data_IF_320929751620
#
_entry.id   IF_320929751620
#
_cell.length_a   1.000
_cell.length_b   1.000
_cell.length_c   1.000
_cell.angle_alpha   90.00
_cell.angle_beta   90.00
_cell.angle_gamma   90.00
#
_symmetry.space_group_name_H-M   'P 1'
#
loop_
_entity.id
_entity.type
_entity.pdbx_description
1 polymer ?
#
# COMPACT_ATOMS: atom_id res chain seq x y z
N UNK A 1 -24.77 -75.40 14.26
CA UNK A 1 -23.91 -74.56 14.60
C UNK A 1 -24.36 -73.41 13.79
N UNK A 2 -24.50 -72.10 14.18
CA UNK A 2 -24.82 -71.23 13.44
C UNK A 2 -23.16 -69.95 14.02
N UNK A 3 -23.10 -69.80 12.54
CA UNK A 3 -22.36 -68.84 12.67
C UNK A 3 -22.69 -67.03 12.12
N UNK A 4 -22.43 -66.45 13.41
CA UNK A 4 -23.28 -64.87 12.98
C UNK A 4 -21.98 -64.14 12.31
N UNK A 5 -22.07 -64.09 11.12
CA UNK A 5 -21.44 -62.68 10.71
C UNK A 5 -21.65 -61.48 11.16
N UNK A 6 -20.69 -61.06 11.91
CA UNK A 6 -20.38 -59.40 12.58
C UNK A 6 -20.47 -58.83 11.53
N UNK A 7 -21.24 -57.89 10.50
CA UNK A 7 -20.92 -56.84 9.75
C UNK A 7 -20.41 -55.64 10.64
N UNK A 8 -19.18 -54.98 10.43
CA UNK A 8 -18.42 -54.13 11.00
C UNK A 8 -19.18 -53.04 10.11
N UNK A 9 -20.33 -52.13 10.17
CA UNK A 9 -20.66 -50.79 9.39
C UNK A 9 -19.38 -49.92 10.35
N UNK A 10 -18.27 -49.30 9.58
CA UNK A 10 -17.36 -48.35 9.51
C UNK A 10 -17.91 -47.04 9.29
N UNK A 11 -18.53 -46.43 9.87
CA UNK A 11 -18.82 -44.95 9.99
C UNK A 11 -17.93 -43.92 9.90
N UNK A 12 -17.27 -44.01 8.45
CA UNK A 12 -16.25 -42.94 7.97
C UNK A 12 -17.28 -41.32 8.72
N UNK A 13 -16.83 -40.95 9.79
CA UNK A 13 -17.46 -39.25 9.76
C UNK A 13 -16.40 -38.83 9.05
N UNK A 14 -17.07 -38.09 8.03
CA UNK A 14 -16.37 -37.10 7.66
C UNK A 14 -16.03 -35.95 8.24
N UNK A 15 -14.45 -35.57 8.42
CA UNK A 15 -13.88 -34.41 9.09
C UNK A 15 -14.85 -33.30 8.17
N UNK A 16 -15.39 -31.97 9.33
CA UNK A 16 -15.96 -31.04 8.68
C UNK A 16 -14.84 -30.46 7.98
N UNK A 17 -14.40 -29.89 6.14
CA UNK A 17 -13.54 -29.23 5.80
C UNK A 17 -14.47 -27.91 5.88
N UNK A 18 -13.64 -27.02 6.96
CA UNK A 18 -14.21 -25.86 7.36
C UNK A 18 -13.75 -24.95 6.46
N UNK A 19 -14.14 -24.70 5.63
CA UNK A 19 -13.68 -23.92 4.42
C UNK A 19 -14.01 -22.48 4.88
N UNK A 20 -12.60 -21.73 5.12
CA UNK A 20 -12.59 -20.48 5.69
C UNK A 20 -12.73 -19.78 4.26
N UNK A 21 -13.24 -18.81 5.17
CA UNK A 21 -14.45 -17.29 3.79
C UNK A 21 -13.07 -17.07 3.12
N UNK A 22 -12.56 -16.69 2.12
CA UNK A 22 -11.88 -16.38 1.10
C UNK A 22 -11.67 -14.80 1.42
N UNK A 23 -13.02 -14.05 1.68
CA UNK A 23 -12.64 -12.60 1.95
C UNK A 23 -11.92 -12.11 3.64
N UNK A 24 -11.89 -13.09 4.70
CA UNK A 24 -11.44 -13.05 5.34
C UNK A 24 -10.02 -13.39 5.43
N UNK A 25 -9.82 -14.57 4.77
CA UNK A 25 -8.12 -14.80 4.32
C UNK A 25 -7.58 -13.63 3.81
N UNK A 26 -8.32 -12.97 2.98
CA UNK A 26 -7.59 -12.24 2.14
C UNK A 26 -7.13 -10.57 3.19
N UNK A 27 -8.45 -10.35 4.07
CA UNK A 27 -7.96 -9.31 4.58
C UNK A 27 -7.35 -9.45 5.95
N UNK A 28 -6.75 -10.51 6.18
CA UNK A 28 -5.87 -11.07 7.01
C UNK A 28 -4.56 -9.88 7.27
N UNK A 29 -3.83 -10.18 6.22
CA UNK A 29 -2.88 -9.84 6.33
C UNK A 29 -2.88 -7.88 5.99
N UNK A 30 -4.02 -7.61 5.40
CA UNK A 30 -4.38 -5.77 5.66
C UNK A 30 -4.95 -5.30 6.90
N UNK A 31 -5.57 -6.42 7.81
CA UNK A 31 -5.64 -6.00 9.02
C UNK A 31 -4.88 -5.69 10.33
N UNK A 32 -3.44 -6.16 9.71
CA UNK A 32 -2.46 -5.82 10.94
C UNK A 32 -1.52 -4.94 10.22
N UNK A 33 -2.13 -3.29 9.07
CA UNK A 33 -1.08 -2.73 8.98
C UNK A 33 -1.07 -1.44 9.88
N UNK A 34 -2.33 -1.57 10.62
CA UNK A 34 -1.95 -0.38 12.09
C UNK A 34 -1.09 -0.95 13.13
N UNK A 35 -0.94 -2.34 13.29
CA UNK A 35 0.35 -3.19 13.50
C UNK A 35 1.53 -3.13 12.97
N UNK A 36 1.37 -3.02 11.56
CA UNK A 36 2.96 -2.48 11.07
C UNK A 36 3.56 -1.13 11.55
N UNK A 37 2.90 -0.41 11.36
CA UNK A 37 2.82 0.74 11.52
C UNK A 37 3.35 1.40 13.04
N UNK A 38 2.55 0.52 14.31
CA UNK A 38 3.40 0.16 15.63
C UNK A 38 4.86 -0.15 15.70
N UNK A 39 5.05 -1.35 14.84
CA UNK A 39 6.22 -1.85 14.56
C UNK A 39 7.50 -0.85 14.36
N UNK A 40 7.10 -0.18 13.57
CA UNK A 40 7.92 1.09 13.37
C UNK A 40 8.59 2.28 14.03
N UNK A 41 6.91 2.38 14.82
CA UNK A 41 7.33 3.61 15.91
C UNK A 41 7.76 2.79 17.23
N UNK A 42 7.81 1.79 17.45
CA UNK A 42 8.23 1.19 18.28
C UNK A 42 9.90 0.81 17.85
N UNK A 43 10.17 0.69 17.18
CA UNK A 43 11.82 0.51 16.72
C UNK A 43 12.06 1.96 16.53
N UNK A 44 11.21 2.83 16.15
CA UNK A 44 11.98 4.36 16.80
C UNK A 44 12.33 4.83 17.95
N UNK A 45 11.37 4.10 18.91
CA UNK A 45 11.84 4.25 20.08
C UNK A 45 12.76 4.45 20.67
N UNK A 46 13.24 2.78 20.37
CA UNK A 46 14.09 1.86 20.92
C UNK A 46 15.85 2.00 19.99
N UNK A 47 15.58 3.36 19.51
CA UNK A 47 16.76 3.82 19.32
C UNK A 47 17.72 3.02 17.61
N UNK A 48 16.50 1.89 16.88
CA UNK A 48 16.74 1.34 15.89
C UNK A 48 16.88 2.39 14.60
N UNK A 49 16.90 3.64 14.52
CA UNK A 49 16.82 4.46 13.84
C UNK A 49 17.51 5.99 13.99
N UNK A 50 18.42 5.79 15.30
CA UNK A 50 19.16 6.73 16.37
C UNK A 50 20.25 7.05 15.12
N UNK A 51 21.16 6.17 15.09
CA UNK A 51 21.64 6.91 13.66
C UNK A 51 21.41 7.91 12.27
N UNK A 52 20.22 8.03 12.20
CA UNK A 52 19.16 9.01 11.15
C UNK A 52 19.47 10.54 11.84
N UNK A 53 18.94 10.28 13.31
CA UNK A 53 18.99 11.76 14.22
C UNK A 53 19.12 13.01 13.97
N UNK A 54 18.80 13.91 13.28
CA UNK A 54 20.11 15.19 13.22
C UNK A 54 20.61 15.19 12.59
N UNK A 55 20.98 14.38 11.77
CA UNK A 55 21.87 13.87 10.58
C UNK A 55 21.46 15.48 9.22
N UNK A 56 22.34 15.46 8.17
CA UNK A 56 22.13 16.65 7.46
C UNK A 56 22.80 15.92 5.94
N UNK A 57 21.87 14.73 5.77
CA UNK A 57 22.33 13.82 4.26
C UNK A 57 22.12 15.33 2.89
N UNK A 58 22.83 14.25 2.31
CA UNK A 58 23.06 15.09 0.71
C UNK A 58 21.72 14.92 0.15
N UNK A 59 21.20 13.54 0.38
CA UNK A 59 19.77 13.01 -0.21
C UNK A 59 19.56 11.76 0.25
N UNK A 60 18.30 11.68 0.40
CA UNK A 60 17.40 10.52 0.65
C UNK A 60 17.24 9.16 -0.23
N UNK A 61 17.68 8.37 -0.62
CA UNK A 61 17.75 7.50 -1.58
C UNK A 61 16.39 5.85 -1.63
N UNK A 62 15.54 6.04 -1.93
CA UNK A 62 14.60 5.12 -1.54
C UNK A 62 15.32 4.15 -3.13
N UNK A 63 15.58 3.00 -2.86
CA UNK A 63 15.60 2.12 -4.08
C UNK A 63 15.16 0.68 -4.13
N UNK A 64 13.70 0.34 -4.84
CA UNK A 64 12.99 -0.47 -5.14
C UNK A 64 12.58 -0.72 -6.57
N UNK A 65 12.22 -1.92 -7.24
CA UNK A 65 11.95 -2.63 -8.24
C UNK A 65 10.32 -2.70 -8.26
N UNK A 66 9.52 -2.85 -6.91
CA UNK A 66 8.05 -2.64 -6.74
C UNK A 66 7.48 -1.79 -7.08
N UNK A 67 6.18 -2.17 -7.48
CA UNK A 67 5.36 -0.75 -8.09
C UNK A 67 4.61 -0.40 -6.71
N UNK A 68 4.15 -1.27 -5.88
CA UNK A 68 3.33 -0.70 -4.85
C UNK A 68 4.38 0.00 -3.31
N UNK A 69 5.89 -0.72 -3.76
CA UNK A 69 6.89 -0.30 -2.79
C UNK A 69 7.28 1.51 -3.06
N UNK A 70 6.88 1.60 -4.74
CA UNK A 70 7.70 2.95 -5.24
C UNK A 70 6.44 3.96 -5.00
N UNK A 71 5.51 3.88 -5.22
CA UNK A 71 3.91 4.42 -5.19
C UNK A 71 3.97 5.00 -3.52
N UNK A 72 4.45 3.82 -2.43
CA UNK A 72 4.02 4.02 -0.91
C UNK A 72 5.14 4.73 -0.02
N UNK A 73 6.30 4.99 -0.88
CA UNK A 73 7.20 6.22 -1.01
C UNK A 73 7.39 7.40 -1.38
N UNK A 74 6.51 7.32 -2.52
CA UNK A 74 5.96 8.87 -3.30
C UNK A 74 4.66 9.35 -2.58
N UNK A 75 4.15 8.67 -1.67
CA UNK A 75 3.24 8.77 -0.32
C UNK A 75 3.51 9.44 0.69
N UNK A 76 4.93 8.71 1.31
CA UNK A 76 5.87 9.72 2.60
C UNK A 76 6.57 10.62 1.56
N UNK A 77 6.74 10.95 0.43
CA UNK A 77 7.40 12.48 0.15
C UNK A 77 6.37 13.18 -0.04
N UNK A 78 5.10 13.03 -0.57
CA UNK A 78 4.03 14.21 -0.85
C UNK A 78 3.58 14.10 0.89
N UNK A 79 3.43 13.49 1.53
CA UNK A 79 2.99 14.14 3.20
C UNK A 79 4.27 14.89 4.06
N UNK A 80 4.85 14.48 3.66
CA UNK A 80 6.38 15.69 4.29
C UNK A 80 6.75 16.89 3.54
N UNK A 81 6.23 16.96 2.39
CA UNK A 81 6.58 17.94 2.05
C UNK A 81 5.58 19.37 2.76
N UNK A 82 6.90 20.30 2.31
CA UNK A 82 8.49 20.54 1.91
C UNK A 82 9.17 20.22 2.35
N UNK A 83 9.97 19.30 0.83
CA UNK A 83 11.68 18.23 1.92
C UNK A 83 12.52 19.35 2.19
N UNK A 84 13.09 19.23 3.01
CA UNK A 84 14.80 20.06 3.35
C UNK A 84 15.56 19.21 2.52
N UNK A 85 15.74 18.02 2.30
CA UNK A 85 16.38 17.39 1.36
C UNK A 85 16.10 16.91 0.15
N UNK A 86 16.55 16.55 -1.25
CA UNK A 86 16.06 15.41 -2.14
C UNK A 86 16.38 14.21 -1.92
N UNK A 87 14.76 13.78 -1.91
CA UNK A 87 14.43 12.38 -2.41
C UNK A 87 14.06 12.16 -3.38
N UNK A 88 14.94 10.59 -3.68
CA UNK A 88 14.64 10.11 -4.82
C UNK A 88 14.25 8.60 -4.75
N UNK A 89 13.54 8.52 -5.71
CA UNK A 89 12.68 7.03 -5.73
C UNK A 89 12.96 6.29 -7.18
N UNK A 90 13.81 5.14 -7.19
CA UNK A 90 14.83 4.85 -7.99
C UNK A 90 14.57 3.15 -8.22
N UNK A 91 14.72 2.79 -9.25
CA UNK A 91 15.08 0.66 -9.22
C UNK A 91 16.53 0.77 -9.26
N UNK A 92 17.37 1.41 -9.71
CA UNK A 92 18.66 1.38 -9.59
C UNK A 92 19.73 2.45 -8.35
N UNK A 93 20.64 1.76 -7.97
CA UNK A 93 21.24 2.99 -7.10
C UNK A 93 22.00 3.48 -7.98
N UNK A 94 22.20 5.21 -7.28
CA UNK A 94 22.54 5.83 -8.36
C UNK A 94 23.92 5.97 -8.29
N UNK A 95 24.91 6.02 -9.89
CA UNK A 95 26.40 5.95 -9.30
C UNK A 95 27.02 7.61 -8.32
N UNK A 96 26.07 8.70 -8.34
CA UNK A 96 26.75 9.59 -7.18
C UNK A 96 26.63 9.66 -5.78
N UNK A 97 25.88 8.24 -5.19
CA UNK A 97 25.39 7.86 -4.21
C UNK A 97 26.64 7.11 -3.55
N UNK A 98 26.86 7.95 -2.14
CA UNK A 98 28.15 7.94 -1.40
C UNK A 98 27.88 8.28 0.38
N UNK A 99 28.84 8.27 0.89
CA UNK A 99 28.72 8.45 2.49
C UNK A 99 27.66 9.90 3.46
N UNK A 100 27.66 10.24 2.43
CA UNK A 100 26.96 11.63 3.03
C UNK A 100 25.29 11.19 2.34
N UNK A 101 24.93 10.22 2.05
CA UNK A 101 23.36 9.84 1.40
C UNK A 101 23.27 9.22 2.21
N UNK A 102 21.79 8.77 2.41
CA UNK A 102 20.62 7.81 3.14
C UNK A 102 20.63 6.88 2.20
N UNK A 103 20.79 5.36 2.12
CA UNK A 103 20.36 4.32 1.14
C UNK A 103 18.69 3.86 1.86
N UNK A 104 17.69 4.37 1.04
CA UNK A 104 16.41 2.89 2.19
C UNK A 104 15.96 1.83 0.99
N UNK A 105 16.62 0.39 0.85
CA UNK A 105 16.45 -0.37 0.17
C UNK A 105 15.08 -1.12 0.38
N UNK A 106 14.03 -0.49 -0.22
CA UNK A 106 12.37 -1.07 0.08
C UNK A 106 11.76 -2.30 -0.66
N UNK A 107 11.62 -2.99 -0.30
CA UNK A 107 10.80 -4.21 -1.17
C UNK A 107 9.85 -5.50 0.11
N UNK A 108 9.11 -6.49 -0.67
CA UNK A 108 8.10 -6.93 0.11
C UNK A 108 8.63 -8.48 -0.35
N UNK A 109 9.14 -8.38 -0.48
CA UNK A 109 10.42 -9.56 -0.93
C UNK A 109 11.42 -9.72 0.15
N UNK A 110 11.97 -11.08 0.56
CA UNK A 110 12.77 -11.79 1.27
C UNK A 110 14.01 -11.62 0.75
N UNK A 111 14.14 -11.99 -1.30
CA UNK A 111 15.02 -11.92 -2.16
C UNK A 111 14.81 -11.33 -3.61
N UNK A 112 15.47 -10.62 -3.29
CA UNK A 112 15.88 -9.72 -4.89
C UNK A 112 17.17 -9.84 -5.42
N UNK A 113 17.96 -10.53 -6.13
CA UNK A 113 19.69 -10.19 -6.49
C UNK A 113 19.67 -8.94 -6.72
N UNK A 114 18.74 -7.64 -7.64
CA UNK A 114 19.30 -6.30 -8.29
C UNK A 114 19.38 -6.05 -6.80
N UNK A 115 18.48 -6.13 -5.96
CA UNK A 115 18.10 -5.50 -4.33
C UNK A 115 19.42 -5.44 -3.62
N UNK A 116 19.81 -6.90 -3.74
CA UNK A 116 20.83 -7.17 -2.72
C UNK A 116 22.26 -6.58 -2.98
N UNK A 117 22.17 -6.79 -4.82
CA UNK A 117 23.69 -5.88 -5.21
C UNK A 117 23.50 -4.35 -5.22
N UNK A 118 22.68 -3.59 -5.14
CA UNK A 118 22.34 -2.20 -4.64
C UNK A 118 22.44 -1.71 -3.21
N UNK A 119 21.94 -2.87 -2.37
CA UNK A 119 22.38 -2.87 -0.96
C UNK A 119 23.92 -2.90 -0.45
N UNK A 120 23.99 -4.25 -0.85
CA UNK A 120 25.88 -4.30 -0.44
C UNK A 120 26.53 -2.93 -1.58
N UNK A 121 26.27 -2.51 -2.67
CA UNK A 121 27.27 -1.53 -3.12
C UNK A 121 26.76 -0.39 -2.23
N UNK A 122 25.41 -0.25 -1.70
CA UNK A 122 25.46 1.23 -0.64
C UNK A 122 26.31 1.35 0.25
N UNK A 123 26.45 0.23 0.91
CA UNK A 123 27.32 -0.19 2.02
C UNK A 123 28.56 0.18 2.15
N UNK A 124 29.01 -0.88 0.84
CA UNK A 124 30.58 -0.68 0.50
C UNK A 124 31.14 0.72 0.07
N UNK A 125 29.99 1.53 -0.66
CA UNK A 125 30.20 3.36 -0.51
C UNK A 125 30.24 3.91 0.76
N UNK A 126 29.49 3.34 1.84
CA UNK A 126 29.95 3.80 3.43
C UNK A 126 28.97 4.99 3.37
N UNK A 127 27.61 4.58 2.70
CA UNK A 127 25.97 5.27 3.07
C UNK A 127 25.51 4.21 4.67
N UNK A 128 24.93 5.41 4.72
CA UNK A 128 23.96 4.80 5.76
C UNK A 128 22.78 3.94 5.17
N UNK A 129 22.86 2.84 5.36
CA UNK A 129 21.77 2.18 4.50
C UNK A 129 20.53 1.84 5.78
N UNK A 130 19.14 1.35 5.10
CA UNK A 130 17.71 1.38 6.20
C UNK A 130 17.66 0.07 5.05
N UNK A 131 17.11 -1.33 5.64
CA UNK A 131 16.56 -2.44 4.86
C UNK A 131 15.23 -2.08 5.33
N UNK A 132 14.16 -2.38 4.33
CA UNK A 132 12.66 -2.87 4.48
C UNK A 132 12.29 -3.86 3.97
N UNK A 133 12.36 -4.82 4.00
CA UNK A 133 11.94 -6.57 3.43
C UNK A 133 11.39 -7.00 4.14
N UNK A 134 11.01 -8.01 3.79
CA UNK A 134 10.11 -9.43 4.54
C UNK A 134 10.96 -9.67 5.44
N UNK A 135 10.66 -10.45 6.50
CA UNK A 135 11.62 -11.68 6.83
C UNK A 135 12.85 -12.75 6.52
N UNK A 136 14.06 -12.35 7.14
CA UNK A 136 14.60 -13.52 6.13
C UNK A 136 14.93 -13.41 4.99
N UNK A 137 15.48 -14.13 4.45
CA UNK A 137 16.13 -14.15 3.13
C UNK A 137 17.42 -13.63 2.69
N UNK A 138 18.09 -13.47 1.31
CA UNK A 138 19.09 -13.14 0.86
C UNK A 138 19.18 -11.82 1.53
N UNK A 139 18.89 -11.05 1.68
CA UNK A 139 18.95 -9.51 1.87
C UNK A 139 19.11 -9.18 3.28
N UNK A 140 18.72 -9.62 4.09
CA UNK A 140 18.53 -9.75 5.24
C UNK A 140 19.89 -10.12 5.74
N UNK A 141 20.15 -11.94 5.28
CA UNK A 141 21.84 -12.50 5.15
C UNK A 141 22.82 -10.91 4.61
N UNK A 142 22.91 -10.71 3.49
CA UNK A 142 23.41 -9.21 3.07
C UNK A 142 23.68 -8.28 3.74
N UNK A 143 22.30 -7.82 4.67
CA UNK A 143 22.38 -6.91 5.85
C UNK A 143 23.26 -6.69 7.41
N UNK A 144 23.17 -7.71 6.84
CA UNK A 144 23.70 -8.49 8.73
C UNK A 144 24.57 -8.01 9.61
N UNK A 145 25.48 -6.95 9.31
CA UNK A 145 26.21 -6.27 9.95
C UNK A 145 26.53 -4.88 10.04
N UNK A 146 26.07 -4.30 8.65
CA UNK A 146 26.30 -3.10 7.85
C UNK A 146 25.42 -2.28 7.96
N UNK A 147 23.97 -2.85 7.60
CA UNK A 147 23.13 -2.10 7.14
C UNK A 147 21.55 -2.05 8.24
N UNK A 148 20.46 -0.87 8.64
CA UNK A 148 19.80 -0.99 9.89
C UNK A 148 18.87 -1.81 8.64
N UNK A 149 18.40 -3.04 9.67
CA UNK A 149 17.43 -3.65 9.59
C UNK A 149 15.97 -3.87 10.11
N UNK A 150 15.04 -2.67 9.36
CA UNK A 150 13.75 -2.99 10.17
C UNK A 150 13.04 -4.05 10.32
N UNK A 151 12.26 -4.37 11.36
CA UNK A 151 11.14 -5.56 11.90
C UNK A 151 10.30 -5.44 11.09
N UNK A 152 9.95 -6.37 10.94
CA UNK A 152 8.37 -6.51 10.38
C UNK A 152 7.80 -7.96 11.32
N UNK A 153 6.07 -8.18 11.27
CA UNK A 153 5.24 -8.91 11.69
C UNK A 153 5.59 -10.31 11.17
N UNK A 154 6.05 -10.92 12.12
CA UNK A 154 6.18 -12.47 11.88
C UNK A 154 4.71 -13.03 11.17
N UNK A 155 4.41 -13.69 10.31
CA UNK A 155 3.46 -14.69 9.60
C UNK A 155 2.42 -13.17 8.85
N UNK A 156 2.78 -12.41 8.19
CA UNK A 156 2.53 -11.43 7.56
C UNK A 156 3.10 -12.11 6.30
N UNK A 157 2.67 -11.98 5.25
CA UNK A 157 3.31 -12.82 3.77
C UNK A 157 2.28 -11.37 2.53
N UNK A 158 1.65 -11.20 3.19
CA UNK A 158 1.44 -9.96 1.69
C UNK A 158 1.87 -8.30 1.79
N UNK A 159 1.85 -7.90 0.91
CA UNK A 159 2.60 -6.24 0.92
C UNK A 159 2.07 -5.81 1.45
N UNK A 160 2.98 -5.01 2.54
CA UNK A 160 2.19 -3.48 3.76
C UNK A 160 2.81 -2.42 3.04
N UNK A 161 1.89 -1.86 2.62
CA UNK A 161 2.75 -0.33 2.22
C UNK A 161 2.84 0.47 2.97
N UNK A 162 1.81 0.20 4.37
CA UNK A 162 1.77 1.51 5.19
C UNK A 162 3.14 1.45 5.86
N UNK A 163 3.93 0.28 6.04
CA UNK A 163 4.97 -0.34 6.76
C UNK A 163 6.13 0.97 5.79
N UNK A 164 6.06 0.77 4.24
CA UNK A 164 7.47 1.41 3.81
C UNK A 164 7.02 2.42 3.91
N UNK A 165 5.58 3.27 4.15
CA UNK A 165 5.32 4.74 4.27
C UNK A 165 5.97 4.80 5.80
N UNK A 166 5.56 4.41 6.27
CA UNK A 166 5.69 4.66 7.93
C UNK A 166 7.68 4.48 8.19
N UNK A 167 8.55 3.74 7.06
CA UNK A 167 9.69 3.81 7.67
C UNK A 167 10.40 5.12 6.57
N UNK A 168 9.96 5.54 5.58
CA UNK A 168 10.11 6.57 4.90
C UNK A 168 9.70 7.59 5.46
N UNK A 169 8.81 8.37 5.81
CA UNK A 169 8.11 8.95 7.00
C UNK A 169 9.53 9.38 8.37
N UNK A 170 9.99 8.09 8.99
CA UNK A 170 10.38 8.03 9.88
C UNK A 170 11.64 8.63 9.70
N UNK A 171 12.91 7.95 8.69
CA UNK A 171 13.72 8.80 8.11
C UNK A 171 13.12 10.07 7.97
N UNK A 172 12.88 10.85 7.41
CA UNK A 172 12.68 12.11 6.77
C UNK A 172 12.54 12.76 8.37
N UNK A 173 11.07 12.48 8.74
CA UNK A 173 10.78 12.89 10.09
C UNK A 173 12.32 13.44 11.04
N UNK A 174 12.88 11.97 11.58
CA UNK A 174 14.08 12.50 12.30
C UNK A 174 15.30 13.41 12.11
N UNK A 175 15.36 13.98 10.48
CA UNK A 175 16.08 14.80 10.12
C UNK A 175 15.74 16.11 10.79
N UNK A 176 14.70 16.23 11.76
CA UNK A 176 13.91 17.26 11.91
C UNK A 176 13.26 17.58 13.23
N UNK A 177 13.22 16.33 14.17
CA UNK A 177 12.70 16.13 14.86
C UNK A 177 13.28 14.44 15.96
N UNK A 178 12.30 14.73 17.07
CA UNK A 178 13.37 13.76 18.38
C UNK A 178 12.57 12.72 17.87
N UNK A 179 13.20 11.12 18.16
CA UNK A 179 12.41 10.23 18.43
C UNK A 179 11.16 9.81 18.75
N UNK A 180 11.14 10.45 19.84
CA UNK A 180 9.81 10.15 21.14
C UNK A 180 7.98 10.92 19.58
N UNK A 181 8.52 12.16 19.48
CA UNK A 181 7.67 12.72 18.64
C UNK A 181 7.13 11.89 17.30
N UNK A 182 8.55 11.34 16.16
CA UNK A 182 8.30 11.04 15.74
C UNK A 182 7.59 9.57 15.70
N UNK A 183 7.65 8.35 16.74
CA UNK A 183 7.32 7.55 17.25
C UNK A 183 5.30 7.71 17.87
N UNK A 184 5.30 8.69 18.55
CA UNK A 184 4.25 9.60 18.69
C UNK A 184 3.37 9.54 17.46
N UNK A 185 3.43 10.32 16.85
CA UNK A 185 3.28 10.38 15.23
C UNK A 185 2.89 8.94 14.66
N UNK A 186 3.40 8.32 14.42
CA UNK A 186 3.49 6.79 13.88
C UNK A 186 2.18 6.05 14.64
N UNK A 187 2.39 6.11 15.98
CA UNK A 187 1.47 5.45 17.12
C UNK A 187 -0.38 6.08 16.52
N UNK A 188 -0.23 7.34 16.90
CA UNK A 188 -1.46 8.29 16.15
C UNK A 188 -2.03 8.02 14.80
N UNK A 189 -1.08 7.19 14.19
CA UNK A 189 -1.56 7.24 12.65
C UNK A 189 -1.93 5.65 12.84
N UNK A 190 -1.29 4.77 13.40
CA UNK A 190 -1.36 3.36 13.72
C UNK A 190 -3.08 3.12 13.93
N UNK A 191 -3.26 4.33 15.02
CA UNK A 191 -4.44 3.80 15.78
C UNK A 191 -5.81 4.82 15.08
N UNK A 192 -5.73 5.30 13.78
CA UNK A 192 -6.32 5.84 12.90
C UNK A 192 -6.36 4.90 12.19
N UNK A 193 -5.70 4.04 11.54
CA UNK A 193 -6.00 3.05 10.49
C UNK A 193 -6.44 1.88 11.17
N UNK A 194 -6.18 1.61 12.22
CA UNK A 194 -6.83 0.43 13.00
C UNK A 194 -8.77 0.37 13.00
N UNK A 195 -8.84 1.74 13.48
CA UNK A 195 -10.31 2.57 13.27
C UNK A 195 -10.86 2.15 11.97
N UNK A 196 -10.18 2.52 11.22
CA UNK A 196 -10.78 2.21 9.38
C UNK A 196 -10.33 1.26 9.27
N UNK A 197 -9.60 0.24 9.38
CA UNK A 197 -9.75 -1.06 9.08
C UNK A 197 -10.92 -2.08 9.91
N UNK A 198 -10.83 -1.69 11.08
CA UNK A 198 -11.95 -2.24 11.60
C UNK A 198 -13.55 -2.24 10.94
N UNK A 199 -13.90 -1.25 10.33
CA UNK A 199 -15.21 -0.64 9.17
C UNK A 199 -15.40 -1.53 8.64
N UNK A 200 -14.14 -1.73 8.15
CA UNK A 200 -13.43 -2.34 6.74
C UNK A 200 -13.90 -3.92 6.82
N UNK A 201 -14.12 -4.74 7.77
CA UNK A 201 -14.08 -6.01 8.55
C UNK A 201 -14.92 -6.66 7.73
N UNK A 202 -14.70 -7.81 7.35
CA UNK A 202 -15.69 -8.66 5.99
C UNK A 202 -16.51 -9.05 6.73
N UNK A 203 -16.48 -8.99 8.48
CA UNK A 203 -17.70 -8.88 9.33
C UNK A 203 -19.31 -8.01 9.12
N UNK A 204 -19.03 -7.00 8.66
CA UNK A 204 -19.90 -5.92 8.14
C UNK A 204 -20.48 -6.35 6.84
N UNK A 205 -21.40 -5.95 6.67
CA UNK A 205 -22.51 -6.26 4.95
C UNK A 205 -21.64 -4.98 4.25
N UNK A 206 -22.46 -4.95 3.08
CA UNK A 206 -22.33 -4.34 2.71
C UNK A 206 -22.70 -2.88 2.61
N UNK A 207 -24.13 -2.48 3.09
CA UNK A 207 -24.05 -1.26 3.43
C UNK A 207 -23.56 -0.96 4.63
N UNK A 208 -23.19 -1.11 5.14
CA UNK A 208 -22.06 -0.58 6.10
C UNK A 208 -20.03 -0.47 6.09
N UNK A 209 -20.06 -1.37 4.99
CA UNK A 209 -18.86 -1.88 4.67
C UNK A 209 -18.21 -0.79 3.52
N UNK A 210 -17.43 0.27 3.38
CA UNK A 210 -17.06 1.46 2.76
C UNK A 210 -15.90 0.69 1.92
N UNK A 211 -15.26 -0.31 2.00
CA UNK A 211 -14.55 -1.59 1.23
C UNK A 211 -14.92 -2.32 0.16
N UNK A 212 -15.65 -2.57 1.02
CA UNK A 212 -16.71 -3.96 0.00
C UNK A 212 -17.30 -2.96 -1.13
N UNK A 213 -17.78 -1.72 -0.77
CA UNK A 213 -18.74 -1.02 -1.57
C UNK A 213 -17.94 -0.41 -2.69
N UNK A 214 -17.01 -0.27 -2.57
CA UNK A 214 -15.52 -0.15 -3.66
C UNK A 214 -14.92 -1.07 -4.05
N UNK A 215 -14.97 -2.15 -3.85
CA UNK A 215 -14.79 -3.34 -4.55
C UNK A 215 -15.99 -4.01 -5.57
N UNK A 216 -17.12 -3.18 -5.33
CA UNK A 216 -18.30 -3.73 -6.17
C UNK A 216 -18.19 -2.80 -7.26
N UNK A 217 -17.33 -1.50 -7.27
CA UNK A 217 -17.47 -0.65 -8.89
C UNK A 217 -17.22 -0.88 -9.71
N UNK A 218 -17.48 -1.40 -10.70
CA UNK A 218 -18.03 -2.13 -12.20
C UNK A 218 -17.14 -1.45 -13.26
N UNK A 219 -16.26 -1.50 -13.99
CA UNK A 219 -15.49 -1.21 -15.43
C UNK A 219 -14.00 -0.92 -15.09
N UNK A 220 -13.90 0.41 -15.87
CA UNK A 220 -12.38 0.87 -15.84
C UNK A 220 -12.55 2.20 -14.53
N UNK A 221 -11.68 2.18 -13.57
CA UNK A 221 -11.63 3.04 -12.68
C UNK A 221 -10.24 4.21 -12.78
N UNK A 222 -10.75 4.97 -12.93
CA UNK A 222 -9.93 6.18 -12.58
C UNK A 222 -9.54 6.69 -11.28
N UNK A 223 -8.93 6.42 -10.48
CA UNK A 223 -8.22 7.39 -9.36
C UNK A 223 -7.71 8.70 -9.50
N UNK A 224 -8.53 9.58 -8.59
CA UNK A 224 -7.63 10.81 -8.60
C UNK A 224 -7.71 11.72 -7.43
N UNK A 225 -6.91 12.64 -7.03
CA UNK A 225 -6.77 13.85 -6.28
C UNK A 225 -6.60 14.93 -7.20
N UNK A 226 -6.73 16.19 -5.54
CA UNK A 226 -6.83 17.14 -5.98
C UNK A 226 -5.49 17.97 -5.62
N UNK A 227 -5.25 17.56 -4.65
CA UNK A 227 -4.00 17.68 -3.75
C UNK A 227 -2.42 16.76 -4.64
N UNK A 228 -0.95 17.13 -3.80
CA UNK A 228 -0.28 16.16 -4.31
C UNK A 228 -0.06 14.70 -3.46
N UNK A 229 -0.69 14.92 -1.98
CA UNK A 229 -1.09 13.76 -1.21
C UNK A 229 -2.08 13.09 -1.47
N UNK A 230 -3.26 13.59 -2.39
CA UNK A 230 -4.62 12.78 -2.72
C UNK A 230 -3.58 12.42 -3.75
N UNK A 231 -2.98 12.83 -4.98
CA UNK A 231 -2.88 12.34 -5.82
C UNK A 231 -1.90 11.06 -5.54
N UNK A 232 -0.93 11.22 -4.68
CA UNK A 232 0.35 10.25 -4.45
C UNK A 232 -0.85 9.11 -3.49
N UNK A 233 -1.84 9.21 -3.31
CA UNK A 233 -2.90 7.86 -2.35
C UNK A 233 -3.14 7.83 -3.28
N UNK A 234 -4.04 8.29 -4.79
CA UNK A 234 -4.63 7.51 -5.50
C UNK A 234 -3.77 6.98 -6.17
N UNK A 235 -2.47 7.11 -6.84
CA UNK A 235 -1.91 6.34 -7.51
C UNK A 235 -1.48 5.20 -6.63
N UNK A 236 -0.94 5.07 -5.55
CA UNK A 236 -0.55 3.90 -4.66
C UNK A 236 -2.34 2.93 -4.35
N UNK A 237 -3.06 2.98 -4.52
CA UNK A 237 -4.61 2.78 -4.82
C UNK A 237 -5.10 2.37 -5.63
N UNK A 238 -4.72 2.82 -7.05
CA UNK A 238 -4.43 2.29 -8.81
C UNK A 238 -3.29 1.21 -8.56
N UNK A 239 -2.22 1.10 -8.31
CA UNK A 239 -1.32 0.13 -8.43
C UNK A 239 -1.49 -0.96 -7.53
N UNK A 240 -2.07 -1.32 -6.47
CA UNK A 240 -3.01 -2.30 -5.13
C UNK A 240 -3.94 -2.50 -5.89
N UNK A 241 -4.92 -1.90 -6.92
CA UNK A 241 -5.96 -3.15 -7.21
C UNK A 241 -5.94 -3.57 -8.39
N UNK A 242 -4.83 -2.84 -9.11
CA UNK A 242 -4.43 -3.58 -10.70
C UNK A 242 -4.07 -4.89 -10.29
N UNK A 243 -2.57 -4.93 -9.19
CA UNK A 243 -2.14 -6.32 -8.31
C UNK A 243 -3.20 -7.21 -7.87
N UNK A 244 -4.37 -6.76 -7.23
CA UNK A 244 -5.29 -7.89 -7.23
C UNK A 244 -6.26 -7.73 -8.43
N UNK A 245 -6.22 -7.65 -9.51
CA UNK A 245 -7.01 -8.00 -10.88
C UNK A 245 -8.02 -6.71 -11.33
N UNK A 246 -7.86 -6.11 -10.62
CA UNK A 246 -8.79 -4.86 -10.85
C UNK A 246 -8.41 -4.01 -11.69
N UNK A 247 -9.43 -3.75 -12.69
CA UNK A 247 -8.84 -2.60 -13.78
C UNK A 247 -8.67 -1.23 -13.68
N UNK A 248 -7.41 -0.26 -13.05
CA UNK A 248 -7.53 0.97 -12.62
C UNK A 248 -6.57 1.89 -13.09
N UNK A 249 -6.73 2.57 -13.19
CA UNK A 249 -5.28 4.02 -13.47
C UNK A 249 -5.56 4.87 -12.35
N UNK A 250 -4.58 5.84 -12.52
CA UNK A 250 -4.57 6.76 -11.59
C UNK A 250 -4.55 8.40 -12.66
N UNK A 251 -4.96 9.27 -12.48
CA UNK A 251 -4.64 10.49 -13.49
C UNK A 251 -5.00 11.61 -11.95
N UNK A 252 -3.90 12.71 -12.30
CA UNK A 252 -4.38 14.12 -11.55
C UNK A 252 -6.02 14.55 -12.24
N UNK A 253 -6.38 15.19 -10.91
CA UNK A 253 -7.44 15.74 -11.06
C UNK A 253 -7.49 17.00 -12.50
N UNK A 254 -6.31 17.38 -12.52
CA UNK A 254 -6.43 18.74 -13.22
C UNK A 254 -6.25 18.06 -14.78
N UNK A 255 -5.97 16.84 -15.17
CA UNK A 255 -5.53 15.78 -16.13
C UNK A 255 -6.81 15.22 -16.97
N UNK A 256 -7.99 14.97 -15.87
CA UNK A 256 -9.21 13.92 -15.79
C UNK A 256 -9.80 14.55 -16.48
N UNK A 257 -10.47 15.75 -16.34
CA UNK A 257 -11.47 16.62 -17.40
C UNK A 257 -10.92 16.35 -18.81
N UNK A 258 -10.09 16.48 -19.09
CA UNK A 258 -9.53 15.99 -20.94
C UNK A 258 -9.05 14.76 -21.22
N UNK A 259 -8.83 14.01 -19.92
CA UNK A 259 -9.01 12.31 -20.58
C UNK A 259 -10.63 12.02 -20.86
N UNK A 260 -11.11 12.24 -19.79
CA UNK A 260 -12.70 12.15 -19.66
C UNK A 260 -13.85 12.61 -21.32
N UNK A 261 -13.26 13.52 -22.00
CA UNK A 261 -13.45 13.98 -23.21
C UNK A 261 -13.55 12.85 -24.23
N UNK A 262 -11.82 12.58 -24.20
CA UNK A 262 -11.53 11.62 -25.31
C UNK A 262 -12.42 10.44 -25.04
N UNK A 263 -12.41 9.14 -24.03
CA UNK A 263 -13.01 8.43 -23.45
C UNK A 263 -14.80 8.80 -24.15
N UNK A 264 -15.48 9.57 -23.96
CA UNK A 264 -16.62 10.20 -24.78
C UNK A 264 -16.73 10.30 -26.23
N UNK A 265 -15.49 10.85 -26.81
CA UNK A 265 -15.86 10.31 -27.96
C UNK A 265 -15.70 9.69 -28.81
N UNK A 266 -14.77 8.12 -28.22
CA UNK A 266 -14.57 7.02 -28.81
C UNK A 266 -15.99 6.02 -28.63
N UNK A 267 -17.22 6.86 -28.01
CA UNK A 267 -18.28 6.39 -27.82
C UNK A 267 -19.83 6.39 -28.76
N UNK A 268 -19.21 7.59 -29.46
CA UNK A 268 -19.87 8.54 -30.67
C UNK A 268 -19.91 7.86 -31.75
N UNK A 269 -20.51 6.69 -32.11
CA UNK A 269 -20.46 6.03 -33.38
C UNK A 269 -21.44 7.07 -34.33
N UNK A 270 -21.73 8.11 -35.26
CA UNK A 270 -22.32 8.68 -35.68
C UNK A 270 -23.36 7.88 -36.59
N UNK A 271 -22.92 6.30 -36.43
CA UNK A 271 -24.11 5.35 -37.03
C UNK A 271 -24.77 4.43 -36.33
N UNK A 272 -24.69 4.97 -35.14
CA UNK A 272 -25.39 3.88 -33.71
C UNK A 272 -26.92 4.28 -33.67
N UNK A 273 -27.72 2.94 -34.50
CA UNK A 273 -28.87 3.29 -34.48
C UNK A 273 -29.39 2.72 -33.43
N UNK A 274 -30.15 3.33 -31.61
CA UNK A 274 -30.78 2.90 -30.85
C UNK A 274 -31.55 1.48 -30.83
N UNK A 275 -32.41 1.82 -32.53
CA UNK A 275 -33.57 0.77 -32.30
C UNK A 275 -32.63 -1.07 -33.21
N UNK A 276 -31.60 -0.71 -33.70
CA UNK A 276 -31.04 -1.71 -34.42
C UNK A 276 -29.84 -1.80 -33.95
N UNK A 277 -29.03 -1.38 -33.20
CA UNK A 277 -27.64 -1.38 -32.94
C UNK A 277 -27.13 -2.03 -31.37
N UNK A 278 -26.78 -3.01 -30.96
CA UNK A 278 -26.59 -3.40 -29.43
C UNK A 278 -25.52 -2.30 -28.86
N UNK A 279 -26.10 -1.55 -28.08
CA UNK A 279 -25.84 -0.78 -27.23
C UNK A 279 -24.10 -1.12 -26.92
N UNK A 280 -23.21 0.03 -27.61
CA UNK A 280 -22.03 -0.57 -27.38
C UNK A 280 -21.30 -0.61 -26.20
N UNK A 281 -20.61 -2.21 -25.87
CA UNK A 281 -20.58 -2.71 -24.53
C UNK A 281 -18.78 -1.70 -24.11
N UNK A 282 -19.06 -0.34 -23.96
CA UNK A 282 -18.13 0.54 -23.87
C UNK A 282 -18.03 0.35 -22.32
N UNK A 283 -16.86 -0.19 -21.96
CA UNK A 283 -16.33 -0.15 -20.60
C UNK A 283 -16.93 0.88 -19.51
N UNK A 284 -17.59 0.98 -19.00
CA UNK A 284 -17.96 2.24 -18.54
C UNK A 284 -16.61 2.88 -17.68
N UNK A 285 -16.52 3.90 -17.59
CA UNK A 285 -15.55 4.41 -16.87
C UNK A 285 -16.44 5.16 -15.54
N UNK A 286 -15.39 4.82 -14.99
CA UNK A 286 -15.69 5.02 -13.36
C UNK A 286 -14.35 5.97 -12.79
N UNK A 287 -14.89 6.69 -11.71
CA UNK A 287 -13.80 8.06 -11.27
C UNK A 287 -13.93 8.14 -9.50
N UNK A 288 -13.10 7.44 -8.96
CA UNK A 288 -12.89 7.92 -7.41
C UNK A 288 -12.06 8.96 -7.43
N UNK A 289 -12.21 9.82 -6.56
CA UNK A 289 -11.64 10.70 -5.95
C UNK A 289 -11.03 10.65 -4.42
N UNK A 290 -9.71 10.77 -4.23
CA UNK A 290 -9.34 10.40 -2.60
C UNK A 290 -9.09 11.54 -2.07
N UNK A 291 -10.14 12.70 -2.01
CA UNK A 291 -9.46 14.36 -1.58
C UNK A 291 -10.58 14.83 -0.26
N UNK A 292 -10.32 15.72 -0.21
CA UNK A 292 -11.76 16.62 0.67
C UNK A 292 -12.75 16.24 -0.14
N UNK A 293 -13.75 16.46 0.44
CA UNK A 293 -15.11 16.65 0.02
C UNK A 293 -15.12 17.85 -0.83
N UNK A 294 -14.62 17.87 -2.76
CA UNK A 294 -14.94 18.95 -3.19
C UNK A 294 -16.96 18.75 -3.79
N UNK A 295 -17.75 19.99 -3.84
CA UNK A 295 -18.87 19.63 -4.07
C UNK A 295 -18.99 19.29 -6.03
N UNK A 296 -19.79 18.56 -5.66
CA UNK A 296 -20.66 17.98 -7.26
C UNK A 296 -19.92 17.70 -8.42
N UNK A 297 -18.25 17.25 -8.44
CA UNK A 297 -17.47 17.20 -9.80
C UNK A 297 -17.26 15.85 -9.81
N UNK A 298 -17.18 15.36 -8.89
CA UNK A 298 -16.89 13.53 -8.88
C UNK A 298 -18.21 12.81 -8.99
N UNK A 299 -18.04 11.42 -9.79
CA UNK A 299 -19.18 10.39 -9.55
C UNK A 299 -18.92 10.00 -8.36
N UNK A 300 -17.89 9.58 -7.62
CA UNK A 300 -17.80 8.65 -6.11
C UNK A 300 -16.31 10.28 -5.51
N UNK A 301 -16.61 10.35 -4.47
CA UNK A 301 -15.50 11.23 -3.52
C UNK A 301 -15.65 10.33 -2.66
N UNK A 302 -14.35 9.88 -2.09
CA UNK A 302 -13.66 8.84 -1.10
C UNK A 302 -12.79 10.46 0.14
N UNK A 303 -13.68 10.28 1.13
CA UNK A 303 -13.12 11.56 1.77
C UNK A 303 -12.98 10.65 3.55
N UNK A 304 -12.35 11.28 4.74
CA UNK A 304 -12.43 10.99 5.98
C UNK A 304 -11.68 12.39 6.52
N UNK A 305 -12.76 12.74 7.66
CA UNK A 305 -12.38 13.60 8.55
C UNK A 305 -11.86 13.46 9.88
N UNK A 306 -10.71 14.05 9.31
CA UNK A 306 -9.08 13.79 9.82
C UNK A 306 -7.75 14.99 9.04
N UNK A 307 -7.14 15.27 9.89
CA UNK A 307 -5.90 15.81 9.49
C UNK A 307 -4.62 15.13 8.21
N UNK A 308 -4.18 15.72 7.82
CA UNK A 308 -3.57 15.26 6.36
C UNK A 308 -3.00 14.04 6.93
N UNK A 309 -2.11 13.93 7.27
CA UNK A 309 -1.22 12.19 7.71
C UNK A 309 -1.99 11.25 7.79
N UNK A 310 -3.30 11.72 8.86
CA UNK A 310 -3.97 10.38 9.24
C UNK A 310 -5.07 10.16 8.33
N UNK A 311 -5.30 11.32 7.93
CA UNK A 311 -6.59 11.25 6.68
C UNK A 311 -5.91 10.33 5.27
N UNK A 312 -4.55 10.87 4.74
CA UNK A 312 -4.57 9.92 3.76
C UNK A 312 -4.14 8.52 4.38
N UNK A 313 -3.32 8.09 5.60
CA UNK A 313 -3.48 6.32 5.34
C UNK A 313 -4.36 5.70 5.90
N UNK A 314 -5.37 6.26 6.57
CA UNK A 314 -6.86 5.76 6.71
C UNK A 314 -7.43 6.38 4.87
N UNK A 315 -7.13 6.26 4.03
CA UNK A 315 -7.43 6.35 2.86
C UNK A 315 -7.08 5.24 2.13
N UNK A 316 -5.90 4.76 1.90
CA UNK A 316 -5.34 3.78 2.21
C UNK A 316 -5.59 2.82 2.60
N UNK A 317 -5.69 2.19 3.65
CA UNK A 317 -6.09 1.57 4.59
C UNK A 317 -7.06 1.37 3.92
N UNK A 318 -8.27 1.89 3.07
CA UNK A 318 -9.41 2.03 3.15
C UNK A 318 -9.62 0.83 1.68
N UNK A 319 -8.92 1.63 0.80
CA UNK A 319 -8.43 1.27 -0.49
C UNK A 319 -7.91 -0.19 -0.61
N UNK A 320 -6.96 -0.58 0.61
CA UNK A 320 -6.16 -1.36 0.37
C UNK A 320 -7.34 -2.83 0.78
N UNK A 321 -8.10 -2.35 1.97
CA UNK A 321 -9.32 -3.20 2.27
C UNK A 321 -10.12 -3.68 1.61
N UNK A 322 -10.42 -2.31 0.38
CA UNK A 322 -11.26 -2.96 -0.81
C UNK A 322 -10.37 -4.46 -1.78
N UNK A 323 -9.58 -4.50 -1.54
CA UNK A 323 -9.14 -5.77 -2.48
C UNK A 323 -9.46 -7.05 -1.52
N UNK A 324 -9.53 -7.34 -0.45
CA UNK A 324 -9.96 -8.20 -0.12
C UNK A 324 -11.56 -8.74 -0.71
N UNK A 325 -12.01 -7.85 -1.52
CA UNK A 325 -13.60 -8.15 -1.37
C UNK A 325 -13.67 -7.92 -3.39
N UNK A 326 -12.77 -8.22 -3.57
CA UNK A 326 -12.09 -8.35 -5.19
C UNK A 326 -12.71 -9.57 -5.64
N UNK A 327 -13.49 -9.86 -6.10
CA UNK A 327 -14.17 -11.26 -6.74
C UNK A 327 -13.08 -11.76 -7.63
N UNK A 328 -12.12 -13.17 -7.05
CA UNK A 328 -11.37 -13.66 -7.71
C UNK A 328 -12.03 -14.48 -8.83
#
# INVERSE_FOLDING_TARGET
MNTQEISHDSESAAVPTHSYDPEVVAFYDIAHEGAQLRVVAEFVRSGGLDAVQGTQPRSVVVVTTEAIATHSAHVSIALHAPLKVPVIVTAELPRYVGPLDIVIVATERSSSEHLSQALTTAMRRGCMVILVSASGGMLHKDAAQEAVVVPSLPLIEGPSPLRIIAVVMAVLALLEQDQERTATVLEESASHVDAEIMQCSPEYGEDANRARQLAQITGHIIHTGTTASAVAVANLIAVLWTSYGKESTSLPAAELGAALGRFSYAVKDIFFDPDLDKAPTGQSLKTIAWCEPEPDAWERTEHIDAGSTGTALRMIARGFAATAFISS
#
